data_IF_635578257675
#
_entry.id   IF_635578257675
#
_cell.length_a   1.000
_cell.length_b   1.000
_cell.length_c   1.000
_cell.angle_alpha   90.00
_cell.angle_beta   90.00
_cell.angle_gamma   90.00
#
_symmetry.space_group_name_H-M   'P 1'
#
loop_
_entity.id
_entity.type
_entity.pdbx_description
1 polymer ?
#
# COMPACT_ATOMS: atom_id res chain seq x y z
N UNK A 1 -37.54 13.23 35.77
CA UNK A 1 -35.68 12.91 35.80
C UNK A 1 -35.81 12.43 34.66
N UNK A 2 -34.28 12.74 33.93
CA UNK A 2 -34.08 12.32 32.86
C UNK A 2 -33.41 10.47 32.46
N UNK A 3 -34.20 9.61 32.26
CA UNK A 3 -34.05 8.24 32.22
C UNK A 3 -32.70 7.99 30.76
N UNK A 4 -31.62 6.85 31.14
CA UNK A 4 -30.89 6.28 30.43
C UNK A 4 -31.53 5.68 29.39
N UNK A 5 -31.05 5.67 27.73
CA UNK A 5 -31.67 5.11 26.93
C UNK A 5 -30.63 3.51 27.05
N UNK A 6 -31.22 2.69 26.45
CA UNK A 6 -31.13 1.26 25.83
C UNK A 6 -29.44 1.25 25.35
N UNK A 7 -29.05 2.08 24.67
CA UNK A 7 -27.40 1.73 24.59
C UNK A 7 -26.52 1.94 26.08
N UNK A 8 -26.85 2.82 26.68
CA UNK A 8 -26.18 3.07 28.13
C UNK A 8 -26.52 1.38 29.04
N UNK A 9 -27.56 1.47 28.96
CA UNK A 9 -27.66 -0.05 29.94
C UNK A 9 -26.86 -0.95 28.96
N UNK A 10 -26.47 -1.26 27.61
CA UNK A 10 -25.82 -2.03 27.25
C UNK A 10 -24.41 -2.16 27.81
N UNK A 11 -23.64 -1.06 27.16
CA UNK A 11 -22.38 -0.33 27.66
C UNK A 11 -22.25 -0.26 29.38
N UNK A 12 -23.11 -0.36 30.18
CA UNK A 12 -23.02 -0.65 31.46
C UNK A 12 -22.87 -2.12 31.59
N UNK A 13 -23.46 -3.17 31.16
CA UNK A 13 -23.20 -4.47 31.26
C UNK A 13 -22.57 -4.72 30.86
N UNK A 14 -21.44 -4.88 29.68
CA UNK A 14 -20.61 -5.20 29.21
C UNK A 14 -18.92 -4.16 29.93
N UNK A 15 -19.16 -3.79 30.76
CA UNK A 15 -17.86 -2.53 31.51
C UNK A 15 -17.50 -1.76 30.57
N UNK A 16 -18.24 -1.20 29.64
CA UNK A 16 -17.67 -0.52 28.92
C UNK A 16 -18.00 1.53 29.18
N UNK A 17 -18.53 1.53 30.39
CA UNK A 17 -18.26 2.99 30.98
C UNK A 17 -17.26 3.19 31.91
N UNK A 18 -16.90 4.38 32.10
CA UNK A 18 -15.90 4.90 33.48
C UNK A 18 -16.63 4.53 34.84
N UNK A 19 -15.94 4.26 35.74
CA UNK A 19 -15.98 3.75 37.07
C UNK A 19 -16.83 5.41 37.56
N UNK A 20 -16.69 6.33 37.22
CA UNK A 20 -17.56 7.64 37.42
C UNK A 20 -19.15 7.68 37.54
N UNK A 21 -18.95 7.29 35.81
CA UNK A 21 -20.43 6.83 35.40
C UNK A 21 -21.21 5.83 35.77
N UNK A 22 -20.76 4.89 36.48
CA UNK A 22 -20.64 3.95 36.99
C UNK A 22 -21.50 3.99 38.32
N UNK A 23 -20.89 5.05 39.30
CA UNK A 23 -21.34 4.88 40.53
C UNK A 23 -22.68 6.20 40.21
N UNK A 24 -22.91 7.11 39.34
CA UNK A 24 -23.83 7.85 39.35
C UNK A 24 -24.86 7.06 38.54
N UNK A 25 -24.95 6.16 37.66
CA UNK A 25 -25.73 5.30 37.26
C UNK A 25 -26.32 4.72 38.73
N UNK A 26 -25.61 4.16 39.72
CA UNK A 26 -26.29 3.46 40.34
C UNK A 26 -26.91 4.55 41.52
N UNK A 27 -26.48 5.83 41.26
CA UNK A 27 -27.34 6.84 42.33
C UNK A 27 -28.56 6.57 41.48
N UNK A 28 -28.97 6.54 40.35
CA UNK A 28 -29.72 7.43 39.55
C UNK A 28 -30.78 6.08 39.72
N UNK A 29 -30.47 4.85 39.64
CA UNK A 29 -31.31 4.28 39.78
C UNK A 29 -31.87 3.84 41.30
N UNK A 30 -31.57 4.21 42.34
CA UNK A 30 -31.90 4.15 43.63
C UNK A 30 -32.93 5.01 43.64
N UNK A 31 -33.09 6.23 42.87
CA UNK A 31 -34.10 6.93 42.94
C UNK A 31 -35.06 6.97 41.39
N UNK A 32 -35.07 6.17 40.50
CA UNK A 32 -35.82 6.34 39.53
C UNK A 32 -36.02 4.51 39.49
N UNK A 33 -37.41 4.26 39.80
CA UNK A 33 -38.04 2.75 39.99
C UNK A 33 -38.01 2.33 38.32
N UNK A 34 -38.30 3.07 37.42
CA UNK A 34 -38.69 2.56 35.83
C UNK A 34 -37.13 2.06 35.74
N UNK A 35 -36.25 3.08 35.87
CA UNK A 35 -34.94 2.55 35.43
C UNK A 35 -33.88 1.37 36.15
N UNK A 36 -34.57 1.25 37.41
CA UNK A 36 -34.23 -0.23 38.18
C UNK A 36 -34.96 -1.61 37.89
N UNK A 37 -35.92 -1.04 37.27
CA UNK A 37 -36.71 -2.44 36.44
C UNK A 37 -36.17 -3.06 35.39
N UNK A 38 -35.90 -1.93 34.44
CA UNK A 38 -35.85 -1.76 33.08
C UNK A 38 -34.01 -2.72 33.18
N UNK A 39 -32.73 -1.78 34.25
CA UNK A 39 -31.81 -2.64 34.37
C UNK A 39 -31.86 -3.96 35.19
N UNK A 40 -33.09 -4.54 35.79
CA UNK A 40 -33.17 -6.24 36.33
C UNK A 40 -33.71 -6.25 35.25
N UNK A 41 -33.97 -6.25 34.03
CA UNK A 41 -34.86 -7.23 33.40
C UNK A 41 -33.30 -7.10 32.36
N UNK A 42 -32.31 -6.47 32.14
CA UNK A 42 -31.31 -6.37 31.15
C UNK A 42 -30.31 -7.02 31.47
N UNK A 43 -29.67 -6.97 33.11
CA UNK A 43 -29.14 -7.90 34.12
C UNK A 43 -29.04 -9.49 34.00
N UNK A 44 -30.94 -9.64 34.11
CA UNK A 44 -31.68 -11.38 33.78
C UNK A 44 -31.17 -11.95 32.77
N UNK A 45 -31.48 -11.53 31.84
CA UNK A 45 -31.03 -11.43 30.71
C UNK A 45 -29.97 -12.15 29.91
N UNK A 46 -28.52 -10.99 30.28
CA UNK A 46 -27.07 -11.09 30.64
C UNK A 46 -26.88 -12.09 31.23
N UNK A 47 -27.63 -12.70 32.68
CA UNK A 47 -26.76 -13.51 33.33
C UNK A 47 -27.51 -14.73 32.72
N UNK A 48 -28.76 -14.84 32.25
CA UNK A 48 -28.92 -16.19 31.80
C UNK A 48 -28.42 -16.56 30.13
N UNK A 49 -27.96 -15.96 29.42
CA UNK A 49 -27.13 -15.75 28.14
C UNK A 49 -25.43 -16.03 28.61
N UNK A 50 -25.19 -15.96 29.34
CA UNK A 50 -23.88 -15.94 30.20
C UNK A 50 -23.77 -17.42 30.91
N UNK A 51 -25.12 -17.84 31.44
CA UNK A 51 -25.19 -19.30 32.35
C UNK A 51 -25.40 -20.50 30.95
N UNK A 52 -25.33 -19.92 29.43
CA UNK A 52 -25.41 -21.29 28.73
C UNK A 52 -23.85 -21.42 28.56
N UNK A 53 -23.95 -22.86 28.54
CA UNK A 53 -22.53 -23.53 28.80
C UNK A 53 -21.65 -23.30 27.74
N UNK A 54 -20.57 -22.95 28.06
CA UNK A 54 -19.55 -22.34 26.96
C UNK A 54 -19.32 -23.90 25.98
N UNK A 55 -19.69 -23.52 24.69
CA UNK A 55 -19.34 -24.58 23.95
C UNK A 55 -17.89 -24.58 23.08
N UNK A 56 -16.89 -25.34 23.40
CA UNK A 56 -15.70 -25.46 23.66
C UNK A 56 -15.64 -25.87 22.09
N UNK A 57 -15.04 -24.97 21.32
CA UNK A 57 -14.96 -25.66 19.84
C UNK A 57 -13.73 -26.44 19.34
N UNK A 58 -14.47 -27.38 18.85
CA UNK A 58 -13.86 -28.83 18.15
C UNK A 58 -12.29 -28.44 18.11
N UNK A 59 -11.26 -29.05 18.29
CA UNK A 59 -9.94 -29.28 18.10
C UNK A 59 -9.68 -28.89 16.18
N UNK A 60 -10.46 -29.25 16.07
CA UNK A 60 -10.12 -29.30 14.16
C UNK A 60 -10.63 -27.48 13.39
N UNK A 61 -11.62 -27.37 14.45
CA UNK A 61 -12.03 -25.75 14.16
C UNK A 61 -10.98 -24.73 14.59
N UNK A 62 -9.90 -24.76 15.17
CA UNK A 62 -9.03 -24.58 16.30
C UNK A 62 -7.85 -24.16 15.13
N UNK A 63 -7.74 -25.44 14.77
CA UNK A 63 -6.46 -25.71 14.33
C UNK A 63 -6.87 -24.84 12.52
N UNK A 64 -7.71 -25.00 11.93
CA UNK A 64 -8.29 -24.60 10.90
C UNK A 64 -8.21 -22.77 10.74
N UNK A 65 -8.47 -22.23 12.14
CA UNK A 65 -8.20 -20.42 12.17
C UNK A 65 -6.98 -20.25 12.33
N UNK A 66 -6.13 -21.19 12.97
CA UNK A 66 -4.42 -21.01 13.15
C UNK A 66 -3.98 -21.42 12.00
N UNK A 67 -4.29 -21.99 11.56
CA UNK A 67 -3.62 -22.21 10.35
C UNK A 67 -3.95 -21.11 9.27
N UNK A 68 -5.17 -20.12 9.17
CA UNK A 68 -5.50 -19.09 8.22
C UNK A 68 -5.04 -18.06 8.85
N UNK A 69 -4.50 -17.33 10.36
CA UNK A 69 -4.03 -16.57 11.35
C UNK A 69 -2.78 -16.24 10.82
N UNK A 70 -2.43 -17.82 11.29
CA UNK A 70 -0.40 -18.52 11.24
C UNK A 70 -0.34 -18.07 9.96
N UNK A 71 -0.53 -17.93 8.49
CA UNK A 71 -0.09 -17.67 7.31
C UNK A 71 0.63 -16.46 7.37
N UNK A 72 1.92 -17.17 7.37
CA UNK A 72 2.77 -15.93 7.36
C UNK A 72 2.46 -14.55 6.01
N UNK A 73 2.88 -13.67 5.58
CA UNK A 73 2.97 -13.17 4.94
C UNK A 73 3.92 -13.04 3.89
N UNK A 74 3.96 -14.48 3.91
CA UNK A 74 4.91 -15.38 2.76
C UNK A 74 4.46 -15.01 1.58
N UNK A 75 4.48 -14.14 1.00
CA UNK A 75 4.13 -13.78 -0.76
C UNK A 75 4.54 -12.66 -0.52
N UNK A 76 6.32 -12.53 -0.83
CA UNK A 76 6.74 -11.60 -1.87
C UNK A 76 8.98 -11.80 -1.78
N UNK A 77 9.55 -13.03 -1.23
CA UNK A 77 10.67 -13.27 -1.34
C UNK A 77 10.71 -13.81 -3.14
N UNK A 78 10.35 -13.86 -3.51
CA UNK A 78 10.72 -14.47 -5.13
C UNK A 78 10.38 -13.30 -6.07
N UNK A 79 9.13 -12.50 -5.90
CA UNK A 79 9.34 -11.23 -7.11
C UNK A 79 10.22 -10.77 -7.30
N UNK A 80 11.00 -10.14 -6.42
CA UNK A 80 12.19 -9.53 -5.83
C UNK A 80 13.27 -9.91 -7.07
N UNK A 81 13.74 -11.68 -7.26
CA UNK A 81 14.30 -12.16 -7.99
C UNK A 81 14.14 -12.11 -9.31
N UNK A 82 12.58 -12.02 -9.69
CA UNK A 82 12.21 -11.98 -11.11
C UNK A 82 12.34 -10.81 -11.79
N UNK A 83 12.05 -9.55 -11.17
CA UNK A 83 12.36 -8.65 -11.29
C UNK A 83 13.47 -7.99 -11.66
N UNK A 84 14.68 -8.31 -10.76
CA UNK A 84 16.25 -8.00 -10.79
C UNK A 84 16.53 -8.65 -12.23
N UNK A 85 16.47 -10.33 -12.56
CA UNK A 85 16.58 -10.74 -13.88
C UNK A 85 16.12 -10.07 -15.29
N UNK A 86 14.92 -9.48 -14.82
CA UNK A 86 14.28 -8.98 -15.81
C UNK A 86 14.82 -7.55 -16.53
N UNK A 87 15.04 -6.90 -15.43
CA UNK A 87 16.08 -5.30 -15.48
C UNK A 87 17.18 -5.38 -16.09
N UNK A 88 17.64 -6.70 -15.20
CA UNK A 88 19.27 -6.85 -15.93
C UNK A 88 19.31 -7.50 -16.80
N UNK A 89 18.67 -8.16 -17.88
CA UNK A 89 18.48 -8.51 -19.08
C UNK A 89 18.20 -7.10 -19.81
N UNK A 90 16.89 -6.74 -19.77
CA UNK A 90 17.02 -4.89 -20.67
C UNK A 90 17.93 -4.28 -20.66
N UNK A 91 18.81 -3.77 -19.60
CA UNK A 91 19.95 -3.14 -19.59
C UNK A 91 21.11 -4.24 -20.47
N UNK A 92 21.30 -5.37 -20.54
CA UNK A 92 22.09 -5.43 -21.31
C UNK A 92 22.32 -5.99 -22.83
N UNK A 93 20.43 -5.97 -22.88
CA UNK A 93 19.75 -5.47 -24.14
C UNK A 93 20.38 -4.66 -24.87
N UNK A 94 19.87 -3.33 -23.78
CA UNK A 94 20.05 -1.86 -24.48
C UNK A 94 21.48 -1.54 -24.78
N UNK A 95 22.40 -2.21 -23.95
CA UNK A 95 23.72 -1.64 -24.21
C UNK A 95 24.42 -3.04 -25.28
N UNK A 96 24.07 -3.65 -25.74
CA UNK A 96 24.23 -4.63 -27.09
C UNK A 96 24.03 -4.15 -28.23
N UNK A 97 22.28 -3.08 -28.50
CA UNK A 97 22.16 -2.58 -29.26
C UNK A 97 23.02 -1.58 -29.52
N UNK A 98 23.02 -0.49 -28.63
CA UNK A 98 24.54 0.37 -28.62
C UNK A 98 26.02 0.24 -29.16
N UNK A 99 26.33 -1.16 -28.81
CA UNK A 99 27.58 -1.49 -28.93
C UNK A 99 27.61 -1.97 -30.52
N UNK A 100 26.58 -2.32 -30.97
CA UNK A 100 26.30 -3.04 -32.49
C UNK A 100 26.29 -1.39 -33.06
N UNK A 101 25.03 0.11 -32.66
CA UNK A 101 25.52 1.01 -33.43
C UNK A 101 26.50 1.54 -33.00
N UNK A 102 27.43 1.69 -32.22
CA UNK A 102 28.91 2.74 -32.11
C UNK A 102 29.65 1.89 -32.94
N UNK A 103 29.61 0.59 -33.09
CA UNK A 103 30.59 -0.16 -33.94
C UNK A 103 30.32 0.08 -35.57
N UNK A 104 28.71 0.46 -35.77
CA UNK A 104 28.25 0.72 -37.11
C UNK A 104 28.44 2.25 -37.60
N UNK A 105 28.57 2.87 -36.27
CA UNK A 105 28.44 4.46 -36.65
C UNK A 105 29.52 5.19 -36.61
N UNK A 106 30.85 4.78 -36.55
CA UNK A 106 31.85 5.09 -36.39
C UNK A 106 32.47 5.34 -38.05
N UNK A 107 31.53 5.42 -38.79
CA UNK A 107 31.72 5.73 -39.64
C UNK A 107 31.01 7.49 -40.03
N UNK A 108 31.65 8.37 -40.45
CA UNK A 108 30.54 9.47 -41.21
C UNK A 108 29.55 10.01 -41.39
N UNK A 109 28.40 10.45 -40.99
CA UNK A 109 26.94 10.29 -41.63
C UNK A 109 26.97 10.34 -43.21
N UNK A 110 27.33 9.67 -44.02
CA UNK A 110 26.46 9.45 -45.54
C UNK A 110 25.49 8.69 -45.70
N UNK A 111 24.35 9.42 -45.48
CA UNK A 111 22.88 9.50 -46.10
C UNK A 111 22.32 7.77 -46.01
N UNK A 112 21.56 7.61 -44.69
CA UNK A 112 20.56 6.32 -44.97
C UNK A 112 19.43 6.50 -44.08
N UNK A 113 18.72 6.38 -44.65
CA UNK A 113 17.45 6.92 -43.73
C UNK A 113 17.22 5.43 -42.76
N UNK A 114 17.01 6.00 -41.53
CA UNK A 114 17.56 5.08 -40.22
C UNK A 114 16.18 5.02 -39.43
N UNK A 115 16.07 4.64 -38.78
CA UNK A 115 15.08 4.25 -37.65
C UNK A 115 15.03 5.34 -36.99
N UNK A 116 15.58 6.85 -36.87
CA UNK A 116 15.85 7.60 -36.09
C UNK A 116 15.39 9.04 -37.33
N UNK A 117 14.89 8.67 -38.15
CA UNK A 117 14.34 9.75 -39.18
C UNK A 117 12.57 10.51 -38.81
N UNK A 118 12.32 9.07 -38.43
CA UNK A 118 10.65 9.10 -37.79
C UNK A 118 10.70 9.73 -36.70
N UNK A 119 11.84 9.63 -36.07
CA UNK A 119 12.17 9.93 -34.58
C UNK A 119 12.31 11.36 -34.57
N UNK A 120 13.19 11.90 -35.28
CA UNK A 120 13.42 13.49 -35.59
C UNK A 120 12.22 14.45 -35.34
N UNK A 121 11.09 13.87 -35.69
CA UNK A 121 9.26 14.29 -35.65
C UNK A 121 8.87 14.84 -34.22
N UNK A 122 9.58 13.63 -33.41
CA UNK A 122 9.48 13.74 -31.92
C UNK A 122 9.86 14.91 -31.29
N UNK A 123 9.32 16.51 -31.14
CA UNK A 123 10.24 17.10 -30.45
C UNK A 123 10.04 17.40 -28.86
N UNK A 124 10.94 16.46 -28.52
CA UNK A 124 11.01 16.49 -26.90
C UNK A 124 11.36 17.90 -26.16
N UNK A 125 10.67 17.97 -25.68
CA UNK A 125 10.58 19.79 -24.77
C UNK A 125 12.23 19.49 -23.82
N UNK A 126 13.11 19.95 -24.25
CA UNK A 126 14.32 20.03 -23.98
C UNK A 126 14.34 21.07 -22.33
N UNK A 127 13.56 21.60 -22.65
CA UNK A 127 13.23 22.56 -21.39
C UNK A 127 12.96 21.43 -19.85
N UNK A 128 12.05 20.83 -20.24
CA UNK A 128 11.61 19.50 -18.74
C UNK A 128 12.69 18.97 -18.36
N UNK A 129 13.90 18.33 -19.33
CA UNK A 129 15.11 17.63 -18.86
C UNK A 129 16.11 18.95 -18.14
N UNK A 130 15.98 19.86 -18.86
CA UNK A 130 16.67 20.79 -18.43
C UNK A 130 16.24 21.11 -16.84
N UNK A 131 15.54 21.79 -16.49
CA UNK A 131 14.70 21.28 -15.05
C UNK A 131 14.88 20.33 -14.15
N UNK A 132 14.91 19.43 -15.02
CA UNK A 132 15.13 17.87 -13.90
C UNK A 132 16.53 17.58 -13.81
N UNK A 133 17.47 18.21 -14.83
CA UNK A 133 18.80 17.97 -14.47
C UNK A 133 19.42 18.92 -13.59
N UNK A 134 19.01 20.38 -13.41
CA UNK A 134 19.48 21.22 -12.95
C UNK A 134 20.03 21.58 -11.42
N UNK A 135 19.60 20.08 -10.48
CA UNK A 135 20.61 19.78 -9.60
C UNK A 135 21.53 19.42 -9.69
N UNK A 136 21.61 18.43 -10.84
CA UNK A 136 22.96 17.62 -11.48
C UNK A 136 24.04 18.27 -12.87
N UNK A 137 24.22 19.67 -12.20
CA UNK A 137 24.85 20.58 -13.76
C UNK A 137 26.14 19.81 -14.26
N UNK A 138 26.75 18.86 -13.49
CA UNK A 138 28.29 18.33 -13.69
C UNK A 138 27.86 17.29 -14.66
N UNK A 139 26.45 16.54 -15.20
CA UNK A 139 25.64 15.84 -15.87
C UNK A 139 25.28 16.06 -17.05
N UNK A 140 24.41 17.07 -17.00
CA UNK A 140 24.64 17.96 -18.15
C UNK A 140 25.13 18.42 -19.46
N UNK A 141 26.55 18.29 -18.94
CA UNK A 141 27.71 18.72 -20.07
C UNK A 141 28.42 17.69 -20.44
N UNK A 142 27.83 16.09 -19.99
CA UNK A 142 28.30 15.20 -20.13
C UNK A 142 27.25 14.36 -21.70
N UNK A 143 26.34 15.08 -21.35
CA UNK A 143 25.05 14.38 -22.75
C UNK A 143 25.07 15.28 -24.08
N UNK A 144 25.89 14.46 -24.70
CA UNK A 144 25.51 14.86 -26.28
C UNK A 144 23.95 15.32 -26.45
N UNK A 145 23.71 16.33 -27.57
CA UNK A 145 22.17 16.09 -28.11
C UNK A 145 21.68 14.53 -28.46
N UNK A 146 22.38 13.72 -29.00
CA UNK A 146 22.02 12.67 -29.63
C UNK A 146 21.58 11.77 -28.47
N UNK A 147 22.51 12.02 -27.21
CA UNK A 147 21.60 10.82 -26.11
C UNK A 147 20.86 11.41 -25.12
N UNK A 148 20.03 12.69 -25.16
CA UNK A 148 18.87 12.83 -24.64
C UNK A 148 18.04 12.23 -24.53
N UNK A 149 17.69 11.18 -25.69
CA UNK A 149 16.46 10.29 -26.07
C UNK A 149 16.75 8.98 -25.07
N UNK A 150 17.98 8.56 -24.57
CA UNK A 150 18.55 7.84 -23.75
C UNK A 150 18.67 8.27 -22.72
N UNK A 151 19.02 9.22 -22.06
CA UNK A 151 18.74 9.92 -20.62
C UNK A 151 16.75 9.76 -20.41
N UNK A 152 16.14 10.26 -21.27
CA UNK A 152 14.64 9.97 -20.91
C UNK A 152 13.71 8.75 -21.08
N UNK A 153 15.02 7.80 -21.59
CA UNK A 153 14.53 6.54 -21.66
C UNK A 153 14.38 5.92 -20.45
N UNK A 154 16.05 5.87 -20.08
CA UNK A 154 16.19 5.88 -18.86
C UNK A 154 15.62 6.12 -17.77
N UNK A 155 15.65 7.69 -17.76
CA UNK A 155 14.42 8.22 -16.27
C UNK A 155 13.08 7.89 -16.17
N UNK A 156 12.86 7.50 -17.50
CA UNK A 156 11.09 7.13 -17.87
C UNK A 156 10.82 5.48 -17.12
N UNK A 157 12.10 4.70 -17.43
CA UNK A 157 12.18 3.33 -17.01
C UNK A 157 12.30 3.14 -15.30
N UNK A 158 13.24 4.54 -14.79
CA UNK A 158 13.07 4.77 -13.28
C UNK A 158 11.93 5.11 -13.02
N UNK A 159 11.33 6.24 -13.54
CA UNK A 159 10.09 6.61 -12.94
C UNK A 159 8.96 5.60 -12.89
N UNK A 160 8.56 4.78 -14.09
CA UNK A 160 7.59 3.66 -14.11
C UNK A 160 7.74 2.52 -12.79
N UNK A 161 9.97 2.56 -12.80
CA UNK A 161 9.23 1.83 -11.49
C UNK A 161 8.73 2.45 -10.18
N UNK A 162 9.37 3.68 -10.01
CA UNK A 162 8.77 3.99 -8.62
C UNK A 162 7.55 4.03 -8.49
N UNK A 163 6.76 4.60 -9.67
CA UNK A 163 5.15 4.18 -9.74
C UNK A 163 4.57 2.89 -9.51
N UNK A 164 5.03 2.13 -10.29
CA UNK A 164 5.01 0.77 -9.42
C UNK A 164 4.93 0.43 -8.16
N UNK A 165 6.12 0.50 -7.58
CA UNK A 165 6.24 0.46 -6.20
C UNK A 165 5.66 1.12 -5.23
N UNK A 166 5.38 2.26 -5.50
CA UNK A 166 4.47 3.36 -4.87
C UNK A 166 3.21 2.56 -4.62
N UNK A 167 2.19 1.93 -6.14
CA UNK A 167 0.74 1.71 -5.85
C UNK A 167 0.83 -0.04 -4.88
N UNK A 168 2.12 -0.26 -4.96
CA UNK A 168 2.31 -2.06 -4.39
C UNK A 168 2.30 -1.56 -3.03
N UNK A 169 1.90 -0.33 -2.07
CA UNK A 169 2.31 0.16 -0.89
C UNK A 169 1.05 0.60 0.03
N UNK A 170 -0.11 1.27 -1.10
CA UNK A 170 -1.47 1.09 -0.81
C UNK A 170 -2.02 0.14 -0.89
#
# INVERSE_FOLDING_TARGET
MKHYDEEFFNKMLDDEITAEEKELFFVHIKECTACREQYRLFQSAHTLLLSLTEITAPEEINNLVLKKIMKPAAKKKNEKRFFITVLSGLTVMLLAIFGIVAKFGGTEPKGGNGLFDNLGNFKFDTSILNKILSPFSSISKLISPDSVLLVTLLLSSILVFFLIERTKKN
#
